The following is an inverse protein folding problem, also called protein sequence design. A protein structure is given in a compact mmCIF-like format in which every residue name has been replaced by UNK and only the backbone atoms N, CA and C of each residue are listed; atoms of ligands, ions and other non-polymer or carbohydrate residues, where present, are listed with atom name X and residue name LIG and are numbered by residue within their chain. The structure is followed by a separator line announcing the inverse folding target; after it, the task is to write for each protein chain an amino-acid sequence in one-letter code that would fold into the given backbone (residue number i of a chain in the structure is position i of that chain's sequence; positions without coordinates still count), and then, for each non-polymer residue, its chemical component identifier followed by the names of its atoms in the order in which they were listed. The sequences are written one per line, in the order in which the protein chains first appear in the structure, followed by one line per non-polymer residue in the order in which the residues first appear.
data_IF_310502789135
#
_entry.id   IF_310502789135
#
_cell.length_a   1.000
_cell.length_b   1.000
_cell.length_c   1.000
_cell.angle_alpha   90.00
_cell.angle_beta   90.00
_cell.angle_gamma   90.00
#
_symmetry.space_group_name_H-M   'P 1'
#
loop_
_entity.id
_entity.type
_entity.pdbx_description
1 polymer ?
#
# COMPACT_ATOMS: atom_id res chain seq x y z
N UNK A 1 17.52 -53.48 34.46
CA UNK A 1 19.19 -53.28 34.52
C UNK A 1 19.46 -53.39 33.21
N UNK A 2 20.35 -52.21 32.62
CA UNK A 2 21.43 -51.51 31.80
C UNK A 2 20.64 -49.78 32.28
N UNK A 3 21.93 -49.65 32.30
CA UNK A 3 23.06 -48.42 32.22
C UNK A 3 23.25 -47.33 31.76
N UNK A 4 22.96 -46.56 32.44
CA UNK A 4 23.43 -45.46 32.30
C UNK A 4 24.56 -44.68 30.95
N UNK A 5 24.59 -43.73 30.16
CA UNK A 5 25.84 -42.72 31.77
C UNK A 5 25.40 -41.27 31.48
N UNK A 6 25.78 -40.46 32.35
CA UNK A 6 25.61 -38.74 32.64
C UNK A 6 26.88 -38.50 32.21
N UNK A 7 26.40 -37.08 32.18
CA UNK A 7 27.71 -35.70 32.05
C UNK A 7 28.80 -35.54 31.10
N UNK A 8 28.43 -33.92 30.81
CA UNK A 8 29.45 -33.16 30.43
C UNK A 8 29.11 -31.73 30.36
N UNK A 9 29.57 -30.80 31.39
CA UNK A 9 29.79 -30.16 31.63
C UNK A 9 30.10 -28.99 30.13
N UNK A 10 30.08 -27.79 30.12
CA UNK A 10 30.56 -26.58 28.97
C UNK A 10 30.51 -25.42 29.61
N UNK A 11 31.27 -24.58 30.33
CA UNK A 11 31.57 -23.21 30.27
C UNK A 11 32.14 -22.51 29.43
N UNK A 12 31.90 -21.59 28.38
CA UNK A 12 33.30 -20.69 28.39
C UNK A 12 32.75 -19.35 28.54
N UNK A 13 33.07 -17.99 29.11
CA UNK A 13 33.82 -17.07 29.05
C UNK A 13 32.79 -15.63 28.87
N UNK A 14 33.39 -14.65 29.79
CA UNK A 14 32.91 -13.05 29.86
C UNK A 14 33.52 -12.71 28.48
N UNK A 15 32.79 -11.64 28.35
CA UNK A 15 33.04 -10.63 26.91
C UNK A 15 31.91 -9.11 27.20
N UNK A 16 31.96 -8.46 27.91
CA UNK A 16 33.00 -7.43 27.41
C UNK A 16 32.41 -5.97 27.44
N UNK A 17 32.73 -5.34 28.55
CA UNK A 17 31.83 -3.81 29.17
C UNK A 17 32.11 -2.85 27.69
N UNK A 18 30.54 -2.76 27.14
CA UNK A 18 30.81 -1.47 26.34
C UNK A 18 30.59 -0.31 26.97
N UNK A 19 31.11 0.64 26.33
CA UNK A 19 31.11 2.05 26.84
C UNK A 19 30.32 2.34 25.81
N UNK A 20 28.95 3.20 26.29
CA UNK A 20 28.42 4.29 25.58
C UNK A 20 28.80 5.46 25.46
N UNK A 21 28.70 5.33 24.42
CA UNK A 21 29.05 7.15 23.73
C UNK A 21 27.94 7.63 23.79
N UNK A 22 27.57 8.92 24.29
CA UNK A 22 26.93 9.92 24.56
C UNK A 22 26.63 10.69 23.31
N UNK A 23 25.64 10.81 22.30
CA UNK A 23 25.68 11.99 21.45
C UNK A 23 25.95 13.24 21.36
N UNK A 24 26.73 14.22 20.65
CA UNK A 24 26.42 15.42 21.24
C UNK A 24 25.46 16.43 21.09
N UNK A 25 25.67 17.52 22.26
CA UNK A 25 24.67 18.59 22.57
C UNK A 25 24.20 19.25 21.37
N UNK A 26 22.73 19.33 20.89
CA UNK A 26 22.03 20.41 19.93
C UNK A 26 21.79 21.86 20.21
N UNK A 27 22.22 22.10 20.53
CA UNK A 27 22.12 23.83 21.13
C UNK A 27 22.72 24.71 20.27
N UNK A 28 21.93 25.20 18.88
CA UNK A 28 22.20 25.98 18.78
C UNK A 28 21.14 26.29 17.01
N UNK A 29 20.21 27.18 16.83
CA UNK A 29 19.60 27.51 15.79
C UNK A 29 20.37 29.19 15.28
N UNK A 30 20.20 28.88 14.42
CA UNK A 30 21.10 29.97 13.65
C UNK A 30 19.57 31.04 13.30
N UNK A 31 20.19 32.72 12.90
CA UNK A 31 19.18 33.57 13.16
C UNK A 31 19.01 33.47 11.89
N UNK A 32 17.52 34.22 11.24
CA UNK A 32 17.02 35.07 10.57
C UNK A 32 17.07 35.90 9.80
N UNK A 33 17.89 35.95 8.85
CA UNK A 33 18.23 37.39 8.22
C UNK A 33 16.66 38.07 7.43
N UNK A 34 16.23 38.79 7.65
CA UNK A 34 15.32 39.85 6.93
C UNK A 34 16.46 41.10 5.82
N UNK A 35 15.83 41.55 4.99
CA UNK A 35 16.37 42.64 4.34
C UNK A 35 16.17 43.13 2.92
N UNK A 36 15.14 44.17 3.28
CA UNK A 36 14.41 44.82 2.01
C UNK A 36 15.34 45.04 0.76
N UNK A 37 14.95 45.13 -0.15
CA UNK A 37 15.03 45.82 -1.22
C UNK A 37 15.35 47.60 -1.47
N UNK A 38 16.29 47.36 -2.43
CA UNK A 38 16.63 49.18 -2.66
C UNK A 38 17.36 49.00 -3.95
N UNK A 39 16.81 49.56 -5.07
CA UNK A 39 17.01 50.52 -5.99
C UNK A 39 18.37 50.36 -6.68
N UNK A 40 17.55 50.52 -8.49
CA UNK A 40 18.60 49.99 -9.31
C UNK A 40 18.84 51.70 -10.02
N UNK A 41 20.61 52.01 -9.67
CA UNK A 41 20.45 53.24 -10.50
C UNK A 41 22.05 52.56 -11.34
N UNK A 42 21.94 53.15 -12.44
CA UNK A 42 22.95 52.95 -13.58
C UNK A 42 23.79 53.78 -13.60
N UNK A 43 24.92 54.05 -13.86
CA UNK A 43 26.11 54.32 -14.08
C UNK A 43 27.43 53.84 -14.38
N UNK A 44 28.00 54.32 -15.60
CA UNK A 44 28.65 53.77 -16.69
C UNK A 44 30.31 53.84 -16.00
N UNK A 45 31.49 52.86 -15.79
CA UNK A 45 32.67 53.14 -16.37
C UNK A 45 33.39 52.38 -16.88
N UNK A 46 33.94 52.46 -17.93
CA UNK A 46 34.91 51.47 -18.60
C UNK A 46 36.29 51.33 -17.66
N UNK A 47 36.63 49.89 -17.84
CA UNK A 47 37.96 49.69 -17.06
C UNK A 47 38.46 48.56 -17.84
N UNK A 48 39.28 48.31 -18.48
CA UNK A 48 39.91 47.45 -19.12
C UNK A 48 41.25 47.17 -17.70
N UNK A 49 40.48 46.10 -16.99
CA UNK A 49 41.34 44.97 -16.09
C UNK A 49 41.06 43.71 -16.33
N UNK A 50 41.97 42.74 -17.14
CA UNK A 50 41.86 41.98 -17.15
C UNK A 50 41.67 40.88 -16.04
N UNK A 51 40.74 40.65 -15.22
CA UNK A 51 40.36 40.05 -13.71
C UNK A 51 40.78 38.25 -13.93
N UNK A 52 42.22 38.39 -13.27
CA UNK A 52 42.57 36.71 -13.25
C UNK A 52 41.51 35.70 -12.26
N UNK A 53 40.06 36.44 -11.90
CA UNK A 53 39.21 36.02 -11.03
C UNK A 53 38.54 34.78 -12.13
N UNK A 54 38.58 34.89 -13.34
CA UNK A 54 37.38 33.89 -14.07
C UNK A 54 37.81 32.55 -14.25
N UNK A 55 38.67 32.44 -13.32
CA UNK A 55 39.55 30.61 -13.15
C UNK A 55 38.29 29.99 -12.30
N UNK A 56 37.57 30.69 -11.38
CA UNK A 56 36.68 29.85 -10.74
C UNK A 56 35.24 29.12 -10.28
N UNK A 57 34.99 30.01 -12.12
CA UNK A 57 34.20 29.83 -12.98
C UNK A 57 33.85 28.44 -12.92
N UNK A 58 34.88 27.65 -13.74
CA UNK A 58 35.35 26.62 -14.25
C UNK A 58 35.25 25.45 -13.46
N UNK A 59 35.43 25.13 -11.91
CA UNK A 59 35.68 23.82 -10.68
C UNK A 59 34.61 23.99 -10.70
N UNK A 60 33.26 24.29 -10.50
CA UNK A 60 32.46 24.16 -10.47
C UNK A 60 31.72 23.08 -10.99
N UNK A 61 31.36 23.39 -12.42
CA UNK A 61 30.78 22.76 -13.61
C UNK A 61 31.46 21.36 -13.49
N UNK A 62 32.23 20.43 -12.80
CA UNK A 62 32.66 19.20 -12.86
C UNK A 62 31.82 18.45 -11.17
N UNK A 63 31.70 18.92 -10.90
CA UNK A 63 31.05 18.45 -9.50
C UNK A 63 29.26 17.76 -9.93
N UNK A 64 28.73 18.64 -10.53
CA UNK A 64 27.30 18.63 -10.93
C UNK A 64 27.18 17.06 -11.81
N UNK A 65 27.92 16.58 -12.14
CA UNK A 65 28.17 15.23 -13.18
C UNK A 65 28.80 13.87 -11.95
N UNK A 66 29.81 14.56 -11.13
CA UNK A 66 30.16 13.39 -10.48
C UNK A 66 28.38 13.18 -8.66
N UNK A 67 28.21 14.13 -8.77
CA UNK A 67 26.94 14.33 -7.88
C UNK A 67 25.14 13.80 -8.44
N UNK A 68 25.72 13.95 -10.06
CA UNK A 68 24.64 13.65 -10.70
C UNK A 68 24.75 11.50 -10.38
N UNK A 69 26.37 11.29 -10.60
CA UNK A 69 26.24 10.18 -10.63
C UNK A 69 26.41 9.48 -9.13
N UNK A 70 26.79 10.20 -8.22
CA UNK A 70 26.44 10.15 -6.30
C UNK A 70 25.28 9.85 -6.04
N UNK A 71 24.08 10.37 -6.92
CA UNK A 71 22.93 10.50 -6.63
C UNK A 71 21.83 9.23 -7.27
N UNK A 72 22.82 9.43 -8.22
CA UNK A 72 21.96 7.76 -9.26
C UNK A 72 22.71 6.37 -8.39
N UNK A 73 23.58 6.04 -8.05
CA UNK A 73 23.80 5.08 -7.35
C UNK A 73 23.22 5.50 -6.09
N UNK A 74 22.89 6.25 -4.87
CA UNK A 74 22.32 5.94 -3.88
C UNK A 74 20.52 5.95 -4.07
N UNK A 75 20.01 5.63 -4.80
CA UNK A 75 18.69 5.87 -5.73
C UNK A 75 18.54 4.70 -5.72
N UNK A 76 19.30 3.91 -7.03
CA UNK A 76 19.30 2.19 -6.78
C UNK A 76 19.68 1.59 -5.53
N UNK A 77 20.40 2.20 -4.73
CA UNK A 77 20.58 1.21 -3.43
C UNK A 77 19.31 1.24 -2.96
N UNK A 78 18.67 2.81 -2.52
CA UNK A 78 17.80 2.57 -2.36
C UNK A 78 16.40 2.43 -2.30
N UNK A 79 16.02 1.83 -3.65
CA UNK A 79 14.85 1.14 -3.86
C UNK A 79 15.40 0.67 -4.42
N UNK A 80 16.00 -0.35 -4.22
CA UNK A 80 16.80 -2.25 -3.77
C UNK A 80 15.97 -1.86 -2.13
N UNK A 81 16.64 -1.48 -1.31
CA UNK A 81 16.91 -1.39 0.23
C UNK A 81 14.87 -1.74 0.15
N UNK A 82 14.19 -0.49 -0.02
CA UNK A 82 12.54 -0.28 -0.06
C UNK A 82 12.24 -1.75 -0.48
N UNK A 83 12.26 -2.09 -2.42
CA UNK A 83 12.03 -3.58 -2.42
C UNK A 83 12.60 -4.82 -1.14
N UNK A 84 13.72 -4.93 -0.85
CA UNK A 84 13.94 -6.08 -0.08
C UNK A 84 13.07 -5.93 1.33
N UNK A 85 13.04 -4.66 1.83
CA UNK A 85 12.36 -4.40 3.24
C UNK A 85 10.93 -5.31 2.86
N UNK A 86 10.19 -4.50 1.63
CA UNK A 86 9.02 -5.35 1.79
C UNK A 86 8.93 -6.62 1.21
N UNK A 87 9.53 -7.47 0.37
CA UNK A 87 9.73 -8.58 0.32
C UNK A 87 9.87 -9.56 2.03
N UNK A 88 10.99 -9.55 2.85
CA UNK A 88 10.65 -9.58 3.93
C UNK A 88 9.43 -9.29 4.80
N UNK A 89 8.80 -8.24 4.59
CA UNK A 89 7.47 -7.95 5.63
C UNK A 89 6.60 -8.92 5.16
N UNK A 90 6.34 -8.92 3.62
CA UNK A 90 5.43 -10.25 3.28
C UNK A 90 6.21 -11.46 3.81
N UNK A 91 6.97 -11.59 3.57
CA UNK A 91 7.55 -13.30 4.40
C UNK A 91 7.03 -13.54 5.61
N UNK A 92 8.03 -12.38 6.42
CA UNK A 92 7.37 -12.91 8.28
C UNK A 92 5.59 -12.45 8.37
N UNK A 93 4.91 -12.13 7.71
CA UNK A 93 3.35 -11.98 7.65
C UNK A 93 3.22 -12.77 7.26
N UNK A 94 3.38 -13.92 5.92
CA UNK A 94 2.89 -14.69 5.96
C UNK A 94 3.53 -16.33 6.83
N UNK A 95 4.19 -16.22 7.43
CA UNK A 95 5.35 -17.50 8.10
C UNK A 95 4.13 -16.52 9.88
N UNK A 96 3.50 -15.45 9.95
CA UNK A 96 3.67 -15.45 11.03
C UNK A 96 1.67 -16.05 11.26
N UNK A 97 1.01 -15.89 9.90
CA UNK A 97 -0.01 -16.18 9.77
C UNK A 97 -0.41 -17.38 10.05
N UNK A 98 0.99 -18.38 9.24
CA UNK A 98 0.90 -19.79 9.69
C UNK A 98 1.03 -19.96 11.37
N UNK A 99 2.09 -20.03 11.20
CA UNK A 99 2.21 -19.94 13.14
C UNK A 99 1.27 -19.62 13.53
N UNK A 100 0.79 -18.67 13.92
CA UNK A 100 -0.64 -18.60 14.56
C UNK A 100 -2.13 -19.65 14.34
N UNK A 101 -2.01 -20.29 13.24
CA UNK A 101 -3.06 -20.90 13.22
C UNK A 101 -2.22 -22.46 13.67
N UNK A 102 -1.32 -22.80 13.94
CA UNK A 102 -0.62 -23.71 14.78
C UNK A 102 -0.31 -23.73 16.18
N UNK A 103 -0.42 -22.24 16.58
CA UNK A 103 0.20 -22.02 18.09
C UNK A 103 -1.38 -22.91 18.73
N UNK A 104 -1.20 -23.25 19.75
CA UNK A 104 -1.88 -23.84 20.84
C UNK A 104 -2.52 -22.22 21.65
N UNK A 105 -3.57 -22.43 22.37
CA UNK A 105 -4.12 -21.57 22.91
C UNK A 105 -2.96 -20.58 24.26
N UNK A 106 -2.74 -19.20 24.28
CA UNK A 106 -1.82 -18.74 24.99
C UNK A 106 0.17 -19.13 24.58
N UNK A 107 0.51 -19.96 23.60
CA UNK A 107 1.82 -20.05 23.11
C UNK A 107 2.34 -18.57 22.49
N UNK A 108 1.19 -18.32 21.64
CA UNK A 108 1.50 -17.56 20.96
C UNK A 108 2.34 -16.28 21.37
N UNK A 109 2.47 -15.74 22.17
CA UNK A 109 3.27 -14.60 23.30
C UNK A 109 4.60 -15.66 23.31
N UNK A 110 4.97 -16.88 23.68
CA UNK A 110 5.91 -17.44 23.40
C UNK A 110 6.89 -17.57 22.55
N UNK A 111 6.25 -17.90 21.46
CA UNK A 111 6.55 -18.08 20.07
C UNK A 111 7.21 -16.49 19.46
N UNK A 112 6.16 -15.87 19.66
CA UNK A 112 6.63 -14.31 19.32
C UNK A 112 8.32 -13.58 19.70
N UNK A 113 8.11 -13.65 21.62
CA UNK A 113 9.66 -13.64 22.04
C UNK A 113 10.55 -14.18 21.21
N UNK A 114 10.27 -15.81 20.91
CA UNK A 114 11.54 -16.79 20.56
C UNK A 114 11.89 -16.07 18.57
N UNK A 115 10.85 -15.94 18.07
CA UNK A 115 10.74 -15.34 16.94
C UNK A 115 11.86 -13.60 16.89
N UNK A 116 11.98 -13.25 18.11
CA UNK A 116 12.16 -11.62 18.39
C UNK A 116 11.38 -10.65 17.64
N UNK A 117 10.04 -11.32 17.57
CA UNK A 117 9.14 -10.38 16.80
C UNK A 117 8.13 -9.60 18.15
N UNK A 118 7.72 -8.35 18.01
CA UNK A 118 7.07 -7.77 18.92
C UNK A 118 5.73 -7.91 18.29
N UNK A 119 4.51 -8.16 19.78
CA UNK A 119 3.57 -8.19 19.18
C UNK A 119 2.57 -7.29 18.19
N UNK A 120 3.12 -5.82 18.68
CA UNK A 120 2.56 -5.14 17.19
C UNK A 120 3.28 -5.20 15.48
N UNK A 121 4.71 -5.45 16.05
CA UNK A 121 5.21 -5.57 14.57
C UNK A 121 4.02 -7.02 14.02
N UNK A 122 4.47 -8.19 14.40
CA UNK A 122 3.69 -9.10 14.21
C UNK A 122 2.20 -9.03 13.89
N UNK A 123 1.04 -8.45 14.27
CA UNK A 123 0.24 -7.63 13.84
C UNK A 123 0.08 -6.66 12.70
N UNK A 124 0.53 -6.37 12.77
CA UNK A 124 0.99 -4.95 11.30
C UNK A 124 1.49 -5.98 10.22
N UNK A 125 2.58 -7.02 10.20
CA UNK A 125 2.99 -7.67 8.84
C UNK A 125 1.45 -8.76 8.54
N UNK A 126 0.82 -9.45 9.63
CA UNK A 126 -0.17 -10.12 9.58
C UNK A 126 -1.37 -9.49 8.80
N UNK A 127 -1.62 -8.08 9.09
CA UNK A 127 -2.92 -7.18 8.49
C UNK A 127 -1.98 -7.06 6.83
N UNK A 128 -1.34 -6.67 6.40
CA UNK A 128 -0.84 -6.64 6.00
C UNK A 128 -0.50 -7.49 4.18
N UNK A 129 -0.46 -9.08 5.06
CA UNK A 129 -0.48 -10.34 4.04
C UNK A 129 -1.91 -10.40 4.17
N UNK A 130 -3.01 -10.33 4.94
CA UNK A 130 -4.49 -10.34 4.65
C UNK A 130 -5.14 -9.40 3.82
N UNK A 131 -4.49 -8.07 3.78
CA UNK A 131 -5.19 -7.55 2.93
C UNK A 131 -4.83 -7.55 0.95
N UNK A 132 -4.01 -8.64 1.21
CA UNK A 132 -3.05 -8.91 0.05
C UNK A 132 -2.69 -7.81 -0.90
N UNK A 133 -2.20 -6.91 -0.25
CA UNK A 133 -0.78 -6.11 -0.16
C UNK A 133 0.11 -6.81 -1.33
N UNK A 134 0.59 -6.54 -2.05
CA UNK A 134 2.00 -7.33 -2.36
C UNK A 134 3.73 -6.01 -2.22
N UNK A 135 4.53 -6.82 -2.70
CA UNK A 135 5.37 -6.56 -2.30
C UNK A 135 5.94 -5.13 -2.66
N UNK A 136 5.58 -5.02 -4.38
CA UNK A 136 5.92 -4.51 -5.25
C UNK A 136 5.11 -2.55 -4.86
N UNK A 137 3.76 -2.71 -4.06
CA UNK A 137 3.00 -1.84 -3.87
C UNK A 137 3.86 -1.32 -2.52
N UNK A 138 4.09 -2.12 -1.04
CA UNK A 138 4.82 -1.67 -0.48
C UNK A 138 5.85 -1.09 -0.70
N UNK A 139 6.64 -1.77 -1.13
CA UNK A 139 8.24 -0.75 -1.71
C UNK A 139 7.89 0.57 -1.72
N UNK A 140 6.57 1.00 -2.28
CA UNK A 140 6.69 2.40 -3.14
C UNK A 140 6.28 3.23 -2.05
N UNK A 141 4.96 2.88 -1.09
CA UNK A 141 4.34 3.65 -0.12
C UNK A 141 4.86 3.56 1.03
N UNK A 142 5.40 2.27 1.00
CA UNK A 142 6.07 1.97 2.83
C UNK A 142 4.84 1.65 3.60
N UNK A 143 5.69 0.89 4.93
CA UNK A 143 4.35 -0.08 5.87
C UNK A 143 3.54 1.20 6.42
N UNK A 144 4.06 2.24 7.05
CA UNK A 144 2.47 3.23 7.79
C UNK A 144 1.76 3.26 6.65
N UNK A 145 1.52 3.77 5.43
CA UNK A 145 0.44 4.18 4.74
C UNK A 145 -0.18 3.70 4.56
N UNK A 146 0.52 2.03 3.80
CA UNK A 146 0.03 1.19 3.39
C UNK A 146 -1.24 0.18 4.48
N UNK A 147 -0.87 0.26 5.88
CA UNK A 147 -1.49 0.17 7.09
C UNK A 147 -2.67 1.61 7.03
N UNK A 148 -2.70 2.41 7.01
CA UNK A 148 -3.94 3.57 6.97
C UNK A 148 -4.16 3.63 5.91
N UNK A 149 -4.28 3.08 4.74
CA UNK A 149 -4.98 2.84 3.52
C UNK A 149 -5.96 1.50 3.63
N UNK A 150 -5.48 -0.04 4.80
CA UNK A 150 -6.18 -0.45 4.90
C UNK A 150 -7.06 -0.17 5.62
N UNK A 151 -6.47 0.57 6.65
CA UNK A 151 -7.93 0.91 7.61
C UNK A 151 -9.15 2.21 7.02
N UNK A 152 -8.41 2.84 5.97
CA UNK A 152 -9.56 3.68 5.16
C UNK A 152 -10.28 2.47 4.60
N UNK A 153 -10.21 1.44 3.69
CA UNK A 153 -10.71 0.66 3.27
C UNK A 153 -11.63 0.06 3.99
N UNK A 154 -11.06 -0.51 5.27
CA UNK A 154 -11.72 -1.05 6.26
C UNK A 154 -13.00 -0.23 6.33
N UNK A 155 -13.11 0.99 6.73
CA UNK A 155 -14.02 2.14 6.82
C UNK A 155 -14.73 2.19 5.52
N UNK A 156 -14.87 2.64 4.52
CA UNK A 156 -15.16 1.97 3.53
C UNK A 156 -16.34 1.10 3.15
N UNK A 157 -16.13 0.17 3.70
CA UNK A 157 -17.02 -1.23 3.72
C UNK A 157 -17.99 -1.05 4.54
N UNK A 158 -19.03 -1.70 3.74
CA UNK A 158 -20.50 -1.55 4.57
C UNK A 158 -20.08 -2.27 6.03
N UNK A 159 -21.45 -2.59 7.04
CA UNK A 159 -20.95 -3.04 7.98
C UNK A 159 -21.36 -4.74 7.59
N UNK A 160 -20.98 -6.03 8.93
CA UNK A 160 -21.28 -7.32 8.19
C UNK A 160 -22.89 -7.32 8.85
N UNK A 161 -23.14 -8.40 7.52
CA UNK A 161 -24.49 -8.40 7.00
C UNK A 161 -25.68 -7.84 6.21
N UNK A 162 -24.37 -5.84 5.79
CA UNK A 162 -24.92 -5.13 5.03
C UNK A 162 -24.23 -5.01 3.52
N UNK A 163 -24.62 -5.04 2.37
CA UNK A 163 -23.80 -4.59 0.93
C UNK A 163 -23.98 -3.36 1.02
N UNK A 164 -23.45 -2.38 -0.19
CA UNK A 164 -23.28 -1.25 -0.96
C UNK A 164 -24.12 -1.55 -1.72
N UNK A 165 -25.35 -1.50 -2.62
CA UNK A 165 -25.30 -1.35 -4.00
C UNK A 165 -25.35 0.04 -4.90
N UNK A 166 -24.65 0.14 -5.71
CA UNK A 166 -24.43 1.41 -6.73
C UNK A 166 -25.44 0.83 -7.82
N UNK A 167 -25.84 1.98 -8.30
CA UNK A 167 -26.29 1.69 -9.94
C UNK A 167 -26.24 3.04 -10.90
N UNK A 168 -25.34 2.74 -11.89
CA UNK A 168 -24.94 3.94 -12.82
C UNK A 168 -26.22 3.77 -13.89
N UNK A 169 -26.35 5.45 -15.02
CA UNK A 169 -26.72 5.50 -15.94
C UNK A 169 -25.72 5.22 -16.74
N UNK A 170 -26.86 4.68 -17.62
CA UNK A 170 -26.38 4.03 -18.99
C UNK A 170 -27.54 4.28 -20.31
N UNK A 171 -26.53 5.09 -21.25
CA UNK A 171 -27.99 6.22 -21.90
C UNK A 171 -28.59 5.07 -23.24
N UNK A 172 -27.33 3.55 -23.38
CA UNK A 172 -27.47 2.46 -24.24
C UNK A 172 -28.26 1.21 -23.75
N UNK A 173 -28.51 1.00 -22.96
CA UNK A 173 -28.81 -0.37 -22.29
C UNK A 173 -29.41 -0.13 -20.31
N UNK A 174 -29.19 -1.30 -19.84
CA UNK A 174 -29.82 -1.70 -18.48
C UNK A 174 -28.57 -1.00 -17.70
N UNK A 175 -28.54 -0.55 -16.90
CA UNK A 175 -27.93 -0.11 -16.06
C UNK A 175 -26.73 -0.83 -15.38
N UNK A 176 -25.38 -0.25 -15.57
CA UNK A 176 -24.18 -0.21 -15.04
C UNK A 176 -24.21 -1.19 -13.46
N UNK A 177 -24.04 -2.17 -12.87
CA UNK A 177 -24.73 -1.98 -11.43
C UNK A 177 -23.31 -2.82 -10.61
N UNK A 178 -23.15 -1.90 -9.57
CA UNK A 178 -21.86 -2.35 -8.63
C UNK A 178 -22.54 -2.98 -7.41
N UNK A 179 -21.97 -4.12 -6.45
CA UNK A 179 -22.10 -4.39 -5.19
C UNK A 179 -21.13 -4.70 -4.54
N UNK A 180 -20.88 -4.23 -3.50
CA UNK A 180 -19.66 -4.73 -2.71
C UNK A 180 -20.34 -5.25 -0.76
N UNK A 181 -19.72 -6.19 -0.48
CA UNK A 181 -20.27 -6.53 0.90
C UNK A 181 -18.92 -7.45 1.74
N UNK A 182 -18.65 -6.42 3.22
CA UNK A 182 -17.65 -7.51 4.26
C UNK A 182 -17.69 -8.34 4.39
N UNK A 183 -17.07 -9.91 4.75
CA UNK A 183 -17.23 -10.93 5.60
C UNK A 183 -16.66 -10.78 6.76
N UNK A 184 -16.19 -9.97 7.41
CA UNK A 184 -15.80 -9.41 8.44
C UNK A 184 -14.39 -10.07 8.76
N UNK A 185 -13.64 -10.31 7.66
CA UNK A 185 -11.98 -10.70 7.92
C UNK A 185 -11.11 -10.24 6.77
N UNK A 186 -11.09 -8.85 6.70
CA UNK A 186 -10.03 -7.89 5.89
C UNK A 186 -10.40 -8.79 4.13
N UNK A 187 -11.61 -9.32 3.98
CA UNK A 187 -12.10 -9.56 3.01
C UNK A 187 -13.37 -9.64 2.93
N UNK A 188 -13.78 -9.05 1.40
CA UNK A 188 -15.46 -8.99 0.83
C UNK A 188 -15.67 -9.33 0.00
N UNK A 189 -16.91 -9.28 -0.73
CA UNK A 189 -17.59 -9.75 -1.97
C UNK A 189 -17.55 -8.56 -2.70
N UNK A 190 -17.50 -8.46 -3.97
CA UNK A 190 -17.83 -7.64 -5.19
C UNK A 190 -18.51 -8.62 -6.18
N UNK A 191 -19.35 -7.59 -6.65
CA UNK A 191 -20.29 -7.88 -8.33
C UNK A 191 -20.28 -6.42 -8.98
N UNK A 192 -19.63 -6.80 -10.19
CA UNK A 192 -19.94 -5.74 -11.11
C UNK A 192 -20.89 -6.30 -11.83
N UNK A 193 -21.63 -5.69 -13.16
CA UNK A 193 -22.13 -5.45 -14.42
C UNK A 193 -21.71 -4.47 -15.39
N UNK A 194 -21.71 -4.90 -16.39
CA UNK A 194 -21.17 -3.71 -17.21
C UNK A 194 -22.13 -4.11 -18.97
N UNK A 195 -21.72 -3.17 -19.54
CA UNK A 195 -21.58 -3.52 -21.31
C UNK A 195 -20.97 -3.45 -21.62
N UNK A 196 -20.87 -4.93 -22.55
CA UNK A 196 -19.63 -5.00 -23.27
C UNK A 196 -19.06 -4.05 -24.45
N UNK A 197 -18.39 -3.09 -24.88
CA UNK A 197 -18.28 -1.90 -25.90
C UNK A 197 -18.43 -2.83 -27.37
N UNK A 198 -17.61 -3.64 -27.23
CA UNK A 198 -16.80 -4.86 -28.79
C UNK A 198 -18.10 -5.73 -29.15
N UNK A 199 -19.17 -6.05 -28.47
CA UNK A 199 -20.28 -6.73 -28.90
C UNK A 199 -21.35 -6.00 -27.54
N UNK A 200 -22.40 -5.07 -28.23
CA UNK A 200 -22.95 -4.21 -27.64
C UNK A 200 -24.24 -5.14 -27.24
N UNK A 201 -24.98 -6.38 -27.45
CA UNK A 201 -25.51 -7.25 -26.90
C UNK A 201 -25.21 -7.98 -26.18
N UNK A 202 -24.05 -8.14 -25.53
CA UNK A 202 -23.70 -8.43 -24.39
C UNK A 202 -23.40 -8.15 -23.17
N UNK A 203 -24.03 -8.52 -22.37
CA UNK A 203 -24.27 -8.05 -20.49
C UNK A 203 -22.62 -8.87 -20.22
N UNK A 204 -21.87 -8.33 -19.53
CA UNK A 204 -20.91 -9.14 -18.85
C UNK A 204 -21.26 -8.89 -16.94
N UNK A 205 -20.97 -10.01 -16.30
CA UNK A 205 -20.96 -10.27 -15.21
C UNK A 205 -19.97 -10.59 -14.79
N UNK A 206 -18.99 -9.74 -13.63
CA UNK A 206 -17.87 -10.36 -12.66
C UNK A 206 -18.51 -10.67 -10.97
N UNK A 207 -18.72 -11.39 -11.05
CA UNK A 207 -18.77 -11.98 -9.39
C UNK A 207 -17.83 -12.02 -8.52
N UNK A 208 -16.98 -12.29 -7.87
CA UNK A 208 -15.68 -12.54 -6.87
C UNK A 208 -16.78 -12.59 -5.17
N UNK A 209 -16.38 -13.80 -4.62
CA UNK A 209 -16.90 -13.76 -3.63
C UNK A 209 -16.65 -13.72 -2.20
N UNK A 210 -14.79 -13.73 -2.69
CA UNK A 210 -13.56 -13.34 -1.34
C UNK A 210 -12.87 -12.72 -2.41
N UNK A 211 -12.26 -11.30 -1.92
CA UNK A 211 -11.42 -10.34 -2.38
C UNK A 211 -11.29 -9.62 -1.27
N UNK A 212 -9.68 -9.65 -1.09
CA UNK A 212 -9.23 -8.81 0.08
C UNK A 212 -10.06 -7.25 0.35
N UNK A 213 -10.14 -6.70 1.02
CA UNK A 213 -11.05 -5.13 1.23
C UNK A 213 -10.61 -3.79 0.53
N UNK A 214 -9.00 -3.87 0.64
CA UNK A 214 -8.21 -2.95 0.11
C UNK A 214 -8.55 -3.03 -1.91
N UNK A 215 -8.80 -3.94 -2.20
CA UNK A 215 -8.95 -4.17 -3.65
C UNK A 215 -10.45 -3.56 -3.96
N UNK A 216 -11.28 -4.23 -3.03
CA UNK A 216 -12.71 -3.75 -3.42
C UNK A 216 -13.07 -2.24 -3.25
N UNK A 217 -12.31 -1.42 -2.33
CA UNK A 217 -11.98 -0.27 -1.68
C UNK A 217 -11.81 0.83 -3.00
N UNK A 218 -10.42 0.32 -3.66
CA UNK A 218 -9.80 0.74 -4.74
C UNK A 218 -10.62 0.66 -5.97
N UNK A 219 -11.47 -0.38 -6.44
CA UNK A 219 -12.36 -0.67 -7.32
C UNK A 219 -13.43 0.28 -7.32
N UNK A 220 -13.94 0.39 -6.27
CA UNK A 220 -14.92 1.16 -5.93
C UNK A 220 -14.57 3.04 -5.84
N UNK A 221 -13.85 3.74 -5.67
CA UNK A 221 -12.84 5.05 -5.73
C UNK A 221 -12.68 5.00 -6.74
N UNK A 222 -11.84 4.14 -7.81
CA UNK A 222 -11.83 4.22 -9.54
C UNK A 222 -13.13 4.71 -10.11
N UNK A 223 -13.93 3.87 -9.62
CA UNK A 223 -15.63 3.58 -10.44
C UNK A 223 -16.62 4.96 -9.90
N UNK A 224 -16.10 5.70 -8.53
CA UNK A 224 -16.87 6.62 -8.14
C UNK A 224 -16.14 8.16 -8.46
N UNK A 225 -14.97 8.03 -9.00
CA UNK A 225 -14.07 8.77 -9.51
C UNK A 225 -14.16 9.01 -11.16
N UNK A 226 -15.29 8.45 -11.68
CA UNK A 226 -15.12 8.80 -13.22
C UNK A 226 -13.77 8.64 -13.97
N UNK A 227 -12.61 8.03 -13.52
CA UNK A 227 -11.57 7.94 -14.51
C UNK A 227 -11.21 6.82 -15.46
N UNK A 228 -12.18 6.08 -16.13
CA UNK A 228 -12.65 5.08 -16.44
C UNK A 228 -13.53 5.91 -17.88
N UNK A 229 -12.83 6.47 -18.41
CA UNK A 229 -13.57 7.36 -19.75
C UNK A 229 -13.82 9.08 -19.61
N UNK A 230 -13.95 9.50 -20.61
CA UNK A 230 -14.22 10.96 -20.62
C UNK A 230 -15.67 11.47 -19.94
N UNK A 231 -16.52 10.57 -19.69
CA UNK A 231 -17.64 10.90 -19.61
C UNK A 231 -18.03 10.34 -17.66
N UNK A 232 -18.25 11.00 -16.91
CA UNK A 232 -18.34 10.44 -15.53
C UNK A 232 -19.43 9.70 -15.45
N UNK A 233 -19.67 8.63 -15.01
CA UNK A 233 -21.09 7.68 -15.09
C UNK A 233 -21.78 8.28 -14.14
N UNK A 234 -22.42 8.77 -14.28
CA UNK A 234 -23.88 9.48 -13.69
C UNK A 234 -24.45 8.47 -12.55
N UNK A 235 -24.25 8.64 -11.42
CA UNK A 235 -24.45 7.71 -10.48
C UNK A 235 -26.60 7.76 -10.36
N UNK A 236 -27.04 6.92 -10.27
CA UNK A 236 -28.34 7.25 -9.89
C UNK A 236 -28.69 6.85 -8.86
N UNK A 237 -28.25 5.51 -8.06
CA UNK A 237 -28.33 5.25 -6.90
C UNK A 237 -27.23 4.79 -6.21
N UNK A 238 -27.39 4.96 -4.80
CA UNK A 238 -26.56 4.44 -4.32
C UNK A 238 -27.49 3.97 -2.54
N UNK A 239 -27.45 2.79 -2.53
CA UNK A 239 -28.36 2.09 -1.23
C UNK A 239 -27.29 0.87 -0.36
N UNK A 240 -27.79 0.91 0.86
CA UNK A 240 -26.93 -0.19 1.51
C UNK A 240 -28.65 -0.77 1.65
N UNK A 241 -28.30 -2.39 1.65
CA UNK A 241 -28.97 -3.65 1.54
C UNK A 241 -28.58 -4.58 2.26
N UNK A 242 -29.70 -5.34 2.65
CA UNK A 242 -29.13 -6.80 3.94
C UNK A 242 -28.70 -7.58 3.33
N UNK A 243 -27.80 -8.37 3.20
CA UNK A 243 -27.49 -9.41 2.81
C UNK A 243 -28.65 -10.80 2.04
N UNK A 244 -29.97 -10.88 2.55
CA UNK A 244 -31.17 -11.35 1.94
C UNK A 244 -31.20 -10.80 0.50
N UNK A 245 -31.18 -9.31 0.46
CA UNK A 245 -31.36 -8.78 -1.07
C UNK A 245 -30.07 -8.65 -1.88
N UNK A 246 -29.43 -8.79 -1.37
CA UNK A 246 -27.72 -9.04 -2.12
C UNK A 246 -27.76 -10.85 -2.76
N UNK A 247 -28.59 -11.46 -1.83
CA UNK A 247 -28.81 -12.46 -2.60
C UNK A 247 -29.74 -12.86 -3.39
N UNK A 248 -30.51 -12.29 -3.48
CA UNK A 248 -31.50 -11.79 -4.67
C UNK A 248 -30.78 -11.45 -6.06
N UNK A 249 -29.96 -10.11 -5.44
CA UNK A 249 -29.54 -9.67 -6.50
C UNK A 249 -28.50 -10.43 -7.12
N UNK A 250 -27.73 -11.18 -6.64
CA UNK A 250 -26.94 -11.46 -7.14
C UNK A 250 -27.27 -13.10 -8.13
N UNK A 251 -28.73 -13.48 -7.25
CA UNK A 251 -29.40 -14.70 -8.14
C UNK A 251 -29.90 -14.60 -9.12
N UNK A 252 -30.37 -12.97 -9.58
CA UNK A 252 -30.70 -12.43 -10.42
C UNK A 252 -29.81 -12.60 -11.85
N UNK A 253 -28.70 -11.69 -11.21
CA UNK A 253 -27.85 -11.74 -12.12
C UNK A 253 -27.28 -12.66 -12.81
N UNK A 254 -27.05 -14.08 -11.77
CA UNK A 254 -26.59 -15.41 -12.58
C UNK A 254 -27.93 -15.81 -13.31
N UNK A 255 -28.82 -15.76 -13.10
CA UNK A 255 -29.70 -16.23 -13.90
C UNK A 255 -29.94 -15.62 -15.30
N UNK A 256 -29.74 -14.36 -15.08
CA UNK A 256 -29.43 -13.30 -16.76
C UNK A 256 -28.48 -13.55 -17.23
N UNK A 257 -27.29 -14.14 -16.79
CA UNK A 257 -26.12 -14.37 -17.74
C UNK A 257 -26.51 -15.83 -18.43
N UNK A 258 -27.01 -16.77 -17.29
CA UNK A 258 -27.53 -17.91 -17.61
C UNK A 258 -28.48 -17.85 -19.16
N UNK A 259 -29.43 -16.99 -19.23
CA UNK A 259 -30.48 -17.06 -20.11
C UNK A 259 -29.46 -16.17 -21.37
N UNK A 260 -28.73 -15.45 -21.10
CA UNK A 260 -28.11 -14.93 -22.19
C UNK A 260 -27.07 -16.40 -23.24
N UNK A 261 -26.84 -16.77 -22.01
CA UNK A 261 -25.58 -18.20 -22.68
C UNK A 261 -26.26 -18.99 -23.39
N UNK A 262 -27.48 -19.02 -23.17
CA UNK A 262 -28.33 -19.87 -24.11
C UNK A 262 -29.05 -19.45 -25.56
N UNK A 263 -28.82 -17.92 -25.40
CA UNK A 263 -30.00 -17.02 -26.39
C UNK A 263 -28.51 -17.21 -27.81
N UNK A 264 -27.42 -17.30 -27.18
CA UNK A 264 -26.63 -17.09 -28.36
C UNK A 264 -25.90 -18.60 -29.04
N UNK A 265 -26.32 -18.73 -30.29
CA UNK A 265 -25.44 -19.86 -31.17
C UNK A 265 -24.21 -20.11 -31.39
#
# INVERSE_FOLDING_TARGET
MRRTPALRSASPTSLGQEVWMQPPDMENPAPRAGGNRADFESSSVQENSENPGDRQGAMNSNRLPVLAAEIKNASVVFAQAQRMSADCIIVMGKSLVEAKELCAHGEWTGFLKAAGISPRSAQRYMRIVKSGIGSDYLSIVGLTDALDEIDAAVAAMPDPGWATFISYENEDGPPDVMMWWSTGSLTGGFLQTWKNYEEPDSHTCLIVESMPVFYIAFIAEVMASGIEGNNPRRQIVRQSIPFSERDEKIAFARSEIARYRETRP
#
